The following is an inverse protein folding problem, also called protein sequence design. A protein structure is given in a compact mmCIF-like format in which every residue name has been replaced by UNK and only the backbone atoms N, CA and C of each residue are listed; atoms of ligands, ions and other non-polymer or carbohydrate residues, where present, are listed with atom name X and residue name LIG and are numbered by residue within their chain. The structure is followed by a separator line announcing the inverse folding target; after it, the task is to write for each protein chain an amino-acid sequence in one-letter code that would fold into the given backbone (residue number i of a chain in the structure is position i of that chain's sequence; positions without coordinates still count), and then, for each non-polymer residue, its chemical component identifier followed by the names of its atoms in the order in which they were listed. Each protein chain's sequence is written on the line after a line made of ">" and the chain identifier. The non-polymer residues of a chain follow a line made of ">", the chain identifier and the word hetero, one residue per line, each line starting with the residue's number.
data_IF_458651859926
#
_entry.id   IF_458651859926
#
_cell.length_a   1.000
_cell.length_b   1.000
_cell.length_c   1.000
_cell.angle_alpha   90.00
_cell.angle_beta   90.00
_cell.angle_gamma   90.00
#
_symmetry.space_group_name_H-M   'P 1'
#
loop_
_entity.id
_entity.type
_entity.pdbx_description
1 polymer ?
#
# COMPACT_ATOMS: atom_id res chain seq x y z
N UNK A 1 15.29 11.72 -13.67
CA UNK A 1 14.16 12.67 -12.88
C UNK A 1 15.04 11.29 -11.69
N UNK A 2 14.19 10.24 -11.42
CA UNK A 2 14.79 9.06 -10.73
C UNK A 2 16.63 9.18 -10.08
N UNK A 3 16.64 9.12 -11.54
CA UNK A 3 18.31 8.95 -11.06
C UNK A 3 18.62 10.09 -10.10
N UNK A 4 18.48 11.26 -10.51
CA UNK A 4 18.75 12.46 -9.93
C UNK A 4 18.39 12.75 -8.44
N UNK A 5 17.42 12.28 -7.86
CA UNK A 5 16.72 11.92 -6.46
C UNK A 5 17.49 10.78 -5.71
N UNK A 6 17.69 9.66 -6.63
CA UNK A 6 18.64 8.70 -5.76
C UNK A 6 19.81 8.82 -5.70
N UNK A 7 20.35 9.73 -6.80
CA UNK A 7 22.11 10.75 -6.03
C UNK A 7 21.99 11.08 -5.17
N UNK A 8 20.80 11.88 -4.64
CA UNK A 8 20.85 12.45 -3.48
C UNK A 8 19.82 11.44 -2.19
N UNK A 9 20.53 10.56 -2.51
CA UNK A 9 20.09 9.19 -1.41
C UNK A 9 18.46 9.20 -1.12
N UNK A 10 17.65 9.94 -1.62
CA UNK A 10 16.04 9.59 -1.69
C UNK A 10 15.34 8.01 -2.21
N UNK A 11 14.06 8.05 -1.74
CA UNK A 11 14.06 6.43 -2.22
C UNK A 11 12.69 6.63 -3.44
N UNK A 12 12.55 6.71 -4.27
CA UNK A 12 11.13 6.71 -4.86
C UNK A 12 10.42 5.38 -4.50
N UNK A 13 9.43 5.74 -4.23
CA UNK A 13 8.11 4.80 -4.15
C UNK A 13 7.27 5.01 -4.55
N UNK A 14 6.87 3.75 -5.49
CA UNK A 14 5.07 4.00 -5.82
C UNK A 14 4.20 3.09 -5.30
N UNK A 15 3.03 3.02 -5.28
CA UNK A 15 2.19 1.92 -5.16
C UNK A 15 1.91 0.31 -5.70
N UNK A 16 1.19 0.09 -5.59
CA UNK A 16 0.83 -1.45 -6.65
C UNK A 16 -0.01 -1.47 -7.30
N UNK A 17 0.50 -0.97 -8.87
CA UNK A 17 0.31 -0.93 -10.14
C UNK A 17 -1.89 -1.08 -9.81
N UNK A 18 -2.13 -2.06 -9.31
CA UNK A 18 -3.95 -2.59 -9.03
C UNK A 18 -4.26 -1.74 -7.64
N UNK A 19 -3.36 -1.48 -6.88
CA UNK A 19 -3.72 -1.17 -5.77
C UNK A 19 -3.97 0.44 -5.60
N UNK A 20 -4.43 1.61 -6.73
CA UNK A 20 -4.71 2.43 -6.58
C UNK A 20 -6.97 2.23 -6.63
N UNK A 21 -7.24 2.61 -5.56
CA UNK A 21 -8.31 3.03 -5.07
C UNK A 21 -9.41 3.73 -5.77
N UNK A 22 -8.80 4.68 -6.69
CA UNK A 22 -9.22 6.17 -7.18
C UNK A 22 -10.04 7.17 -5.83
N UNK A 23 -9.61 6.41 -4.75
CA UNK A 23 -10.43 7.68 -3.58
C UNK A 23 -10.64 8.89 -3.75
N UNK A 24 -9.79 9.77 -4.41
CA UNK A 24 -10.09 11.00 -4.80
C UNK A 24 -11.11 11.30 -5.50
N UNK A 25 -11.46 10.74 -6.43
CA UNK A 25 -12.64 10.70 -7.14
C UNK A 25 -14.17 10.46 -6.64
N UNK A 26 -14.15 10.28 -4.99
CA UNK A 26 -14.57 9.89 -4.25
C UNK A 26 -16.37 8.57 -5.25
N UNK A 27 -15.60 7.66 -5.55
CA UNK A 27 -16.11 6.44 -6.55
C UNK A 27 -17.30 5.79 -5.85
N UNK A 28 -17.36 5.81 -4.24
CA UNK A 28 -18.40 4.91 -3.42
C UNK A 28 -17.51 4.14 -2.22
N UNK A 29 -17.97 4.11 -1.11
CA UNK A 29 -16.89 2.96 -0.11
C UNK A 29 -16.96 2.05 -0.79
N UNK A 30 -17.88 1.16 -1.47
CA UNK A 30 -17.88 -0.22 -1.82
C UNK A 30 -16.87 -0.62 -2.81
N UNK A 31 -16.62 0.57 -3.69
CA UNK A 31 -16.03 0.22 -4.77
C UNK A 31 -14.18 0.05 -4.43
N UNK A 32 -14.00 1.75 -3.37
CA UNK A 32 -12.80 1.28 -2.42
C UNK A 32 -12.13 0.19 -1.57
N UNK A 33 -13.47 -0.46 -0.63
CA UNK A 33 -13.27 -1.47 -0.31
C UNK A 33 -12.90 -2.87 -1.47
N UNK A 34 -13.79 -3.22 -2.21
CA UNK A 34 -13.57 -4.07 -2.84
C UNK A 34 -12.05 -4.10 -3.87
N UNK A 35 -11.53 -2.47 -4.07
CA UNK A 35 -10.68 -2.35 -4.78
C UNK A 35 -9.31 -2.92 -4.07
N UNK A 36 -9.66 -2.83 -3.08
CA UNK A 36 -8.24 -3.08 -1.66
C UNK A 36 -8.56 -4.37 -1.34
N UNK A 37 -9.56 -5.17 -0.74
CA UNK A 37 -10.15 -6.44 -0.59
C UNK A 37 -9.78 -7.55 -1.41
N UNK A 38 -9.67 -7.36 -3.01
CA UNK A 38 -10.04 -8.25 -3.85
C UNK A 38 -8.65 -8.39 -4.31
N UNK A 39 -7.78 -7.67 -3.65
CA UNK A 39 -6.55 -7.04 -4.49
C UNK A 39 -5.03 -7.37 -3.98
N UNK A 40 -5.31 -7.32 -2.58
CA UNK A 40 -4.32 -7.69 -1.65
C UNK A 40 -3.61 -9.01 -1.49
N UNK A 41 -2.46 -8.80 -1.58
CA UNK A 41 -1.55 -9.62 -1.42
C UNK A 41 0.00 -8.92 -0.68
N UNK A 42 0.71 -9.90 0.24
CA UNK A 42 1.79 -9.35 0.97
C UNK A 42 2.59 -8.79 -0.08
N UNK A 43 3.00 -7.71 0.36
CA UNK A 43 4.22 -6.65 -0.09
C UNK A 43 3.32 -6.06 -0.80
N UNK A 44 1.83 -5.90 -0.80
CA UNK A 44 1.21 -4.74 -1.33
C UNK A 44 1.76 -3.00 -0.71
N UNK A 45 1.74 -2.10 -1.62
CA UNK A 45 1.59 -0.91 -1.25
C UNK A 45 0.40 -0.20 -1.92
N UNK A 46 -0.85 0.03 -1.17
CA UNK A 46 -1.90 0.77 -0.97
C UNK A 46 -1.83 1.97 -1.17
N UNK A 47 -2.36 2.67 -2.16
CA UNK A 47 -2.81 4.02 -2.23
C UNK A 47 -3.83 4.79 -2.27
N UNK A 48 -4.07 5.77 -1.20
CA UNK A 48 -5.14 6.66 -1.00
C UNK A 48 -4.81 8.05 -0.68
N UNK A 49 -5.64 9.19 -0.43
CA UNK A 49 -5.69 10.59 -1.09
C UNK A 49 -6.14 11.25 0.63
N UNK A 50 -5.75 11.99 1.56
CA UNK A 50 -6.25 12.76 2.79
C UNK A 50 -6.46 14.49 1.99
N UNK A 51 -6.10 14.70 1.07
CA UNK A 51 -6.12 16.22 0.82
C UNK A 51 -7.52 16.10 -0.60
N UNK A 52 -7.59 17.40 -1.17
CA UNK A 52 -8.30 17.75 -2.32
C UNK A 52 -10.18 17.60 -1.63
N UNK A 53 -10.34 17.81 -0.19
CA UNK A 53 -12.06 18.19 -0.02
C UNK A 53 -12.77 17.18 1.00
N UNK A 54 -13.92 16.25 0.65
CA UNK A 54 -14.24 15.60 1.27
C UNK A 54 -14.04 14.33 1.32
N UNK A 55 -12.88 13.58 2.37
CA UNK A 55 -12.44 12.03 1.98
C UNK A 55 -13.76 11.30 3.18
N UNK A 56 -14.65 11.67 3.33
CA UNK A 56 -15.44 10.51 4.04
C UNK A 56 -15.80 9.36 3.72
N UNK A 57 -15.53 8.98 2.11
CA UNK A 57 -15.72 7.90 1.47
C UNK A 57 -13.90 6.77 2.08
N UNK A 58 -12.98 7.67 1.83
CA UNK A 58 -11.61 6.84 2.71
C UNK A 58 -11.89 6.55 3.89
N UNK A 59 -12.28 7.39 4.83
CA UNK A 59 -12.30 7.12 6.03
C UNK A 59 -13.22 5.94 6.40
N UNK A 60 -14.31 5.97 5.99
CA UNK A 60 -15.76 4.90 6.04
C UNK A 60 -15.21 3.30 4.67
N UNK A 61 -14.45 3.39 4.02
CA UNK A 61 -13.44 1.89 3.80
C UNK A 61 -12.46 1.50 4.47
N UNK A 62 -12.04 2.66 4.94
CA UNK A 62 -10.90 2.69 5.55
C UNK A 62 -11.37 1.25 7.12
N UNK A 63 -12.34 1.98 7.96
CA UNK A 63 -13.14 1.06 8.80
C UNK A 63 -13.65 -0.31 8.82
N UNK A 64 -13.72 -0.39 7.30
CA UNK A 64 -13.89 -1.90 6.63
C UNK A 64 -12.82 -2.87 6.38
N UNK A 65 -11.95 -2.22 5.74
CA UNK A 65 -10.99 -2.74 5.57
C UNK A 65 -9.94 -2.96 6.26
N UNK A 66 -9.60 -2.29 7.18
CA UNK A 66 -8.23 -2.52 8.08
C UNK A 66 -8.63 -3.88 8.93
N UNK A 67 -9.81 -4.06 9.59
CA UNK A 67 -10.07 -5.20 10.00
C UNK A 67 -10.20 -5.91 9.63
N UNK A 68 -10.48 -6.33 8.15
CA UNK A 68 -10.77 -7.43 7.62
C UNK A 68 -9.23 -8.11 6.87
N UNK A 69 -8.41 -6.95 6.48
CA UNK A 69 -6.83 -7.37 6.08
C UNK A 69 -6.60 -8.06 7.68
N UNK A 70 -6.19 -7.12 8.67
CA UNK A 70 -5.90 -8.22 10.14
C UNK A 70 -6.10 -9.45 10.65
N UNK A 71 -7.71 -9.28 10.09
CA UNK A 71 -8.37 -10.71 9.86
C UNK A 71 -7.96 -12.28 9.53
N UNK A 72 -7.38 -11.66 8.17
CA UNK A 72 -6.73 -12.36 7.14
C UNK A 72 -4.81 -12.57 7.58
N UNK A 73 -4.46 -12.14 8.69
CA UNK A 73 -3.16 -11.98 8.95
C UNK A 73 -2.35 -10.96 8.65
N UNK A 74 -2.73 -9.90 7.46
CA UNK A 74 -1.75 -8.91 6.86
C UNK A 74 -1.37 -8.24 8.54
N UNK A 75 -0.38 -7.87 8.18
CA UNK A 75 0.29 -6.27 9.15
C UNK A 75 0.27 -5.51 8.29
N UNK A 76 -0.02 -3.86 8.94
CA UNK A 76 0.54 -3.15 8.40
C UNK A 76 1.30 -2.25 9.10
N UNK A 77 2.30 -2.02 7.81
CA UNK A 77 3.94 -1.35 8.91
C UNK A 77 4.41 0.07 7.33
N UNK A 78 5.01 0.42 8.00
CA UNK A 78 5.53 1.47 7.25
C UNK A 78 6.18 0.79 5.97
N UNK A 79 6.33 2.37 4.83
CA UNK A 79 7.43 1.96 3.78
C UNK A 79 8.85 1.27 3.94
N UNK A 80 9.34 2.07 5.44
CA UNK A 80 11.09 1.60 5.73
C UNK A 80 10.84 0.58 6.47
N UNK A 81 9.70 -0.05 6.77
CA UNK A 81 9.90 -1.66 7.53
C UNK A 81 9.18 -2.70 6.52
N UNK A 82 8.86 -2.33 5.30
CA UNK A 82 8.70 -3.38 4.33
C UNK A 82 9.72 -3.39 3.73
N UNK A 83 10.83 -2.33 3.05
CA UNK A 83 11.81 -2.14 2.72
C UNK A 83 12.84 -3.21 3.39
N UNK A 84 12.68 -3.20 4.68
CA UNK A 84 13.64 -3.41 5.26
C UNK A 84 13.02 -5.59 5.61
N UNK A 85 12.12 -6.08 5.43
CA UNK A 85 11.87 -6.96 5.23
C UNK A 85 12.48 -7.65 3.98
N UNK A 86 11.88 -7.27 2.98
CA UNK A 86 12.03 -7.37 1.47
C UNK A 86 13.55 -7.80 1.30
N UNK A 87 14.54 -7.48 2.01
CA UNK A 87 16.02 -7.37 1.86
C UNK A 87 16.57 -8.64 2.87
N UNK A 88 15.69 -8.68 4.28
CA UNK A 88 15.93 -10.24 4.66
C UNK A 88 15.29 -11.13 3.88
N UNK A 89 14.26 -11.36 2.99
CA UNK A 89 13.65 -12.42 2.66
C UNK A 89 14.32 -12.53 1.17
N UNK A 90 15.15 -11.48 0.90
CA UNK A 90 15.66 -11.86 -0.34
C UNK A 90 17.49 -12.36 0.02
N UNK A 91 17.81 -11.84 1.17
CA UNK A 91 19.00 -12.41 1.87
C UNK A 91 18.91 -14.12 1.87
N UNK A 92 17.32 -14.34 2.70
CA UNK A 92 17.63 -16.11 2.95
C UNK A 92 16.58 -16.88 1.77
N UNK A 93 16.58 -16.24 0.71
CA UNK A 93 16.53 -17.01 -0.61
C UNK A 93 17.74 -17.33 -0.97
N UNK A 94 18.66 -15.82 -1.26
CA UNK A 94 20.09 -16.18 -1.96
C UNK A 94 20.77 -17.38 -1.20
N UNK A 95 21.27 -17.51 -0.08
CA UNK A 95 21.72 -18.20 0.50
C UNK A 95 21.19 -19.79 1.15
N UNK A 96 20.11 -20.21 0.75
CA UNK A 96 19.55 -21.48 0.10
C UNK A 96 20.17 -21.71 -1.21
N UNK A 97 20.71 -21.56 -1.98
CA UNK A 97 21.11 -21.65 -3.17
C UNK A 97 22.49 -21.77 -3.41
#
# INVERSE_FOLDING_TARGET
>A
MIDAVAKEGYKVVMWSWHQDTMDWKSPGINKIVNTVLKGAKEGNIVLFHDGGGDRGQTVKALEKILPELEKQGYKFVTVSELLEVQKATNKMENNKK
#
